data_IF_695189160768
#
_entry.id   IF_695189160768
#
_cell.length_a   1.000
_cell.length_b   1.000
_cell.length_c   1.000
_cell.angle_alpha   90.00
_cell.angle_beta   90.00
_cell.angle_gamma   90.00
#
_symmetry.space_group_name_H-M   'P 1'
#
loop_
_entity.id
_entity.type
_entity.pdbx_description
1 polymer ?
#
# COMPACT_ATOMS: atom_id res chain seq x y z
N UNK A 1 9.39 4.62 -2.75
CA UNK A 1 8.48 5.03 -3.60
C UNK A 1 9.55 5.98 -4.72
N UNK A 2 10.08 6.71 -4.39
CA UNK A 2 10.89 7.54 -4.77
C UNK A 2 12.20 6.95 -5.68
N UNK A 3 12.78 5.88 -5.04
CA UNK A 3 13.99 5.34 -5.78
C UNK A 3 12.81 4.42 -6.83
N UNK A 4 12.36 4.17 -5.96
CA UNK A 4 11.38 2.99 -7.38
C UNK A 4 10.93 4.51 -8.65
N UNK A 5 10.58 5.22 -8.58
CA UNK A 5 10.12 6.46 -9.88
C UNK A 5 11.72 6.40 -10.48
N UNK A 6 12.76 6.39 -9.26
CA UNK A 6 14.09 6.64 -10.37
C UNK A 6 13.98 5.83 -11.12
N UNK A 7 14.39 4.64 -10.84
CA UNK A 7 15.06 3.54 -10.98
C UNK A 7 13.70 3.36 -12.24
N UNK A 8 12.63 3.40 -12.28
CA UNK A 8 11.69 3.29 -13.53
C UNK A 8 11.95 4.51 -14.71
N UNK A 9 12.93 5.37 -14.63
CA UNK A 9 13.55 6.33 -15.13
C UNK A 9 12.83 7.89 -15.63
N UNK A 10 12.11 7.90 -13.98
CA UNK A 10 11.95 9.64 -13.51
C UNK A 10 13.30 10.29 -13.45
N UNK A 11 13.21 11.77 -14.04
CA UNK A 11 13.87 12.40 -14.23
C UNK A 11 14.24 13.22 -12.63
N UNK A 12 15.07 12.88 -12.67
CA UNK A 12 15.53 13.01 -10.78
C UNK A 12 15.59 15.24 -10.99
N UNK A 13 15.61 15.48 -11.90
CA UNK A 13 15.81 17.33 -11.78
C UNK A 13 13.99 17.92 -12.39
N UNK A 14 13.66 17.17 -12.28
CA UNK A 14 11.86 17.26 -12.07
C UNK A 14 11.38 17.29 -10.86
N UNK A 15 12.08 16.14 -9.78
CA UNK A 15 11.69 16.51 -8.16
C UNK A 15 12.34 16.98 -7.31
N UNK A 16 11.74 17.55 -6.28
CA UNK A 16 12.03 18.42 -5.64
C UNK A 16 11.50 17.62 -3.97
N UNK A 17 12.02 17.51 -2.70
CA UNK A 17 11.94 16.96 -2.02
C UNK A 17 11.91 18.32 -0.73
N UNK A 18 10.93 18.51 -0.18
CA UNK A 18 10.82 19.15 0.81
C UNK A 18 10.73 18.71 1.98
N UNK A 19 12.06 18.75 3.03
CA UNK A 19 12.07 17.69 4.28
C UNK A 19 13.33 18.69 5.16
N UNK A 20 12.99 18.62 6.07
CA UNK A 20 13.88 19.34 7.03
C UNK A 20 15.23 18.51 7.60
N UNK A 21 15.03 17.17 7.20
CA UNK A 21 15.82 16.24 8.02
C UNK A 21 16.28 14.99 6.88
N UNK A 22 15.79 15.73 5.33
CA UNK A 22 16.04 14.92 3.88
C UNK A 22 17.71 14.88 3.88
N UNK A 23 18.42 13.47 4.03
CA UNK A 23 19.93 13.37 3.41
C UNK A 23 20.19 12.51 2.09
N UNK A 24 19.20 13.11 1.08
CA UNK A 24 19.39 12.84 -0.54
C UNK A 24 20.40 13.66 -1.27
N UNK A 25 20.56 12.74 -2.04
CA UNK A 25 21.65 13.83 -3.06
C UNK A 25 21.79 13.43 -4.63
N UNK A 26 20.72 12.55 -4.86
CA UNK A 26 19.92 12.34 -5.60
C UNK A 26 18.94 13.13 -6.53
N UNK A 27 18.18 13.81 -5.91
CA UNK A 27 16.89 14.84 -6.09
C UNK A 27 17.42 16.08 -5.63
N UNK A 28 16.71 17.02 -6.16
CA UNK A 28 16.74 18.57 -5.36
C UNK A 28 16.28 18.23 -4.02
N UNK A 29 16.73 18.47 -2.82
CA UNK A 29 16.25 18.65 -1.63
C UNK A 29 16.33 19.82 -0.69
N UNK A 30 15.08 20.54 -0.34
CA UNK A 30 14.99 21.76 -0.06
C UNK A 30 14.46 21.56 1.85
N UNK A 31 15.00 22.48 2.48
CA UNK A 31 14.43 22.55 3.98
C UNK A 31 13.18 23.22 4.19
N UNK A 32 12.86 24.08 3.50
CA UNK A 32 11.32 25.06 3.38
C UNK A 32 10.88 25.24 1.62
N UNK A 33 9.69 25.36 1.21
CA UNK A 33 9.44 25.38 0.42
C UNK A 33 9.59 26.65 -0.58
N UNK A 34 10.14 26.50 -1.51
CA UNK A 34 10.32 27.46 -2.39
C UNK A 34 9.57 28.49 -2.68
N UNK A 35 9.73 30.48 -2.89
CA UNK A 35 9.29 31.09 -3.69
C UNK A 35 9.31 30.73 -5.49
N UNK A 36 8.44 30.07 -5.50
CA UNK A 36 9.00 29.28 -6.84
C UNK A 36 7.98 28.64 -7.84
N UNK A 37 7.30 28.83 -8.60
CA UNK A 37 5.88 28.38 -9.57
C UNK A 37 5.38 27.02 -8.49
N UNK A 38 3.96 26.83 -8.61
CA UNK A 38 3.35 25.69 -7.96
C UNK A 38 3.62 24.42 -8.82
N UNK A 39 4.39 23.07 -8.93
CA UNK A 39 4.19 21.89 -9.04
C UNK A 39 3.18 21.60 -9.85
N UNK A 40 3.19 20.75 -10.79
CA UNK A 40 2.19 20.27 -11.58
C UNK A 40 1.79 19.37 -10.72
N UNK A 41 2.14 18.78 -9.65
CA UNK A 41 1.96 17.97 -8.51
C UNK A 41 2.58 17.71 -7.23
N UNK A 42 1.70 17.83 -6.14
CA UNK A 42 2.52 17.94 -4.91
C UNK A 42 1.84 16.35 -4.21
N UNK A 43 2.36 16.23 -3.53
CA UNK A 43 2.54 14.51 -2.50
C UNK A 43 2.87 15.19 -1.70
N UNK A 44 1.99 15.13 -0.55
CA UNK A 44 2.08 14.93 1.18
C UNK A 44 2.35 13.86 1.46
N UNK A 45 3.71 13.65 2.15
CA UNK A 45 4.07 13.08 2.86
C UNK A 45 4.59 12.66 4.60
N UNK A 46 3.90 14.19 5.73
CA UNK A 46 3.64 14.13 6.49
C UNK A 46 3.03 13.06 7.50
N UNK A 47 3.26 12.80 8.57
CA UNK A 47 2.14 12.39 9.83
C UNK A 47 0.65 13.30 9.41
N UNK A 48 -0.12 12.44 9.66
CA UNK A 48 -1.23 13.01 9.63
C UNK A 48 -1.60 14.12 10.63
N UNK A 49 -0.60 13.71 12.21
CA UNK A 49 -1.21 15.04 12.47
C UNK A 49 -0.15 16.10 12.67
N UNK A 50 0.50 16.45 11.76
CA UNK A 50 1.03 17.45 11.48
C UNK A 50 0.39 18.17 10.30
N UNK A 51 -0.73 18.30 9.65
CA UNK A 51 -0.90 18.48 8.13
C UNK A 51 -1.40 20.07 8.77
N UNK A 52 -2.26 20.02 10.02
CA UNK A 52 -2.81 21.48 10.61
C UNK A 52 -1.73 22.34 10.19
N UNK A 53 -0.62 22.07 11.00
CA UNK A 53 0.54 22.92 11.29
C UNK A 53 1.49 23.21 9.82
N UNK A 54 1.52 22.40 9.14
CA UNK A 54 2.33 22.37 7.47
C UNK A 54 0.80 23.19 6.49
N UNK A 55 -0.27 22.83 6.28
CA UNK A 55 -0.92 23.16 5.59
C UNK A 55 -1.00 24.86 5.06
N UNK A 56 -0.96 25.81 6.07
CA UNK A 56 -0.87 27.08 6.10
C UNK A 56 0.14 27.71 5.09
N UNK A 57 1.50 27.24 5.36
CA UNK A 57 2.73 27.23 4.60
C UNK A 57 2.54 26.57 3.31
N UNK A 58 1.71 25.58 2.61
CA UNK A 58 1.45 24.66 1.34
C UNK A 58 0.66 25.74 0.53
N UNK A 59 -0.13 26.80 1.08
CA UNK A 59 -1.13 27.06 0.59
C UNK A 59 -1.08 27.46 -1.19
N UNK A 60 0.12 28.55 -1.17
CA UNK A 60 1.04 29.21 -2.63
C UNK A 60 1.26 27.92 -3.10
N UNK A 61 2.42 26.50 -2.99
CA UNK A 61 2.35 25.39 -3.74
C UNK A 61 1.21 24.41 -3.50
N UNK A 62 0.24 24.60 -3.63
CA UNK A 62 -0.60 23.81 -4.09
C UNK A 62 -1.56 24.19 -5.25
N UNK A 63 -1.51 25.62 -5.66
CA UNK A 63 -2.00 26.07 -6.26
C UNK A 63 -2.46 25.90 -7.56
N UNK A 64 -3.69 25.18 -8.01
CA UNK A 64 -3.26 24.47 -9.45
C UNK A 64 -2.67 23.41 -9.52
N UNK A 65 -1.76 22.53 -8.58
CA UNK A 65 -1.60 21.19 -8.47
C UNK A 65 -2.39 20.14 -8.31
N UNK A 66 -2.26 19.41 -8.80
CA UNK A 66 -2.66 17.63 -8.51
C UNK A 66 -2.11 17.42 -7.05
N UNK A 67 -3.18 17.43 -5.77
CA UNK A 67 -2.68 17.13 -4.40
C UNK A 67 -2.82 15.80 -4.64
N UNK A 68 -1.89 14.80 -4.20
CA UNK A 68 -1.65 13.36 -3.91
C UNK A 68 -1.34 13.40 -2.67
N UNK A 69 -2.02 12.59 -1.70
CA UNK A 69 -1.98 12.44 -0.41
C UNK A 69 -1.58 10.96 -0.11
N UNK A 70 -0.52 10.60 0.92
CA UNK A 70 -0.38 9.20 1.34
C UNK A 70 -1.09 9.37 2.92
N UNK A 71 -1.25 10.49 3.56
CA UNK A 71 -1.53 10.21 4.77
C UNK A 71 -2.91 9.17 5.53
N UNK A 72 -2.99 8.42 6.22
CA UNK A 72 -3.65 7.57 6.32
C UNK A 72 -4.74 8.31 7.25
N UNK A 73 -6.52 8.17 7.06
CA UNK A 73 -7.18 8.64 7.71
C UNK A 73 -7.63 10.31 7.41
N UNK A 74 -7.37 10.46 6.55
CA UNK A 74 -7.18 11.67 6.40
C UNK A 74 -8.32 11.76 4.49
N UNK A 75 -9.44 12.13 4.80
CA UNK A 75 -10.93 12.13 3.11
C UNK A 75 -10.09 12.90 2.66
N UNK A 76 -11.03 12.68 1.15
CA UNK A 76 -10.59 13.93 -0.05
C UNK A 76 -11.08 15.23 0.14
N UNK A 77 -12.38 14.96 1.05
CA UNK A 77 -12.95 16.15 1.02
C UNK A 77 -12.51 16.69 2.23
N UNK A 78 -11.77 16.07 3.34
CA UNK A 78 -11.03 17.14 4.42
C UNK A 78 -9.47 17.55 3.69
N UNK A 79 -8.83 17.31 2.91
CA UNK A 79 -7.93 17.44 2.01
C UNK A 79 -8.67 18.87 1.11
N UNK A 80 -9.22 18.76 0.68
CA UNK A 80 -10.07 19.83 -0.44
C UNK A 80 -10.21 21.23 0.30
N UNK A 81 -10.93 21.04 1.50
CA UNK A 81 -11.52 22.09 2.26
C UNK A 81 -10.18 22.46 2.79
N UNK A 82 -8.93 21.74 3.31
CA UNK A 82 -7.57 22.63 3.08
C UNK A 82 -6.80 22.75 2.55
N UNK A 83 -7.15 22.65 1.28
CA UNK A 83 -6.27 23.02 -0.49
C UNK A 83 -7.16 23.54 -0.88
N UNK A 84 -7.93 24.90 -1.01
CA UNK A 84 -8.92 24.82 -1.70
C UNK A 84 -8.55 25.67 -3.27
N UNK A 85 -7.46 25.50 -3.53
CA UNK A 85 -6.59 26.17 -4.69
C UNK A 85 -6.00 25.24 -5.66
N UNK A 86 -6.04 23.50 -4.71
CA UNK A 86 -5.55 22.33 -5.39
C UNK A 86 -6.86 22.33 -6.69
N UNK A 87 -5.71 21.80 -7.78
CA UNK A 87 -7.16 21.88 -9.21
C UNK A 87 -7.63 20.48 -8.50
N UNK A 88 -7.30 19.42 -7.92
CA UNK A 88 -8.09 18.24 -7.47
C UNK A 88 -6.98 17.45 -6.69
N UNK A 89 -7.65 16.36 -5.98
CA UNK A 89 -7.00 15.84 -4.94
C UNK A 89 -7.39 14.37 -5.06
N UNK A 90 -5.80 13.28 -4.98
CA UNK A 90 -6.25 11.89 -4.83
C UNK A 90 -5.58 11.70 -3.62
N UNK A 91 -6.61 10.51 -3.32
CA UNK A 91 -5.73 10.02 -1.79
C UNK A 91 -4.95 8.55 -2.64
N UNK A 92 -3.89 8.09 -1.94
CA UNK A 92 -3.08 7.19 -2.21
C UNK A 92 -2.85 6.39 -0.84
N UNK A 93 -2.66 4.88 -1.17
CA UNK A 93 -2.70 4.30 -0.43
C UNK A 93 -1.38 3.08 -0.92
N UNK A 94 0.08 3.37 -0.23
CA UNK A 94 1.02 2.06 -0.76
C UNK A 94 0.97 1.50 0.02
N UNK A 95 1.75 0.11 -0.21
CA UNK A 95 1.92 -0.97 0.85
C UNK A 95 3.76 -0.97 0.70
N UNK A 96 4.45 -1.92 1.69
CA UNK A 96 5.59 -2.14 1.85
C UNK A 96 6.20 -2.36 0.72
N UNK A 97 5.91 -3.31 -0.53
CA UNK A 97 6.29 -4.12 -1.65
C UNK A 97 6.65 -3.59 -2.83
N UNK A 98 6.02 -1.78 -2.87
CA UNK A 98 6.21 -0.63 -3.54
C UNK A 98 7.74 -0.44 -4.04
N UNK A 99 8.82 -0.54 -2.96
CA UNK A 99 10.04 -0.74 -2.63
C UNK A 99 10.69 -1.49 -4.06
N UNK A 100 10.20 -2.57 -4.07
CA UNK A 100 10.30 -3.67 -5.32
C UNK A 100 9.70 -3.59 -6.57
N UNK A 101 8.34 -3.03 -6.75
CA UNK A 101 7.75 -2.79 -7.84
C UNK A 101 6.36 -3.90 -7.59
N UNK A 102 6.39 -4.41 -6.51
CA UNK A 102 5.48 -5.56 -6.71
C UNK A 102 4.15 -5.08 -5.30
N UNK A 103 4.14 -3.99 -5.42
CA UNK A 103 3.20 -3.49 -4.39
C UNK A 103 1.81 -2.98 -4.71
N UNK A 104 0.75 -2.97 -3.85
CA UNK A 104 -0.68 -2.04 -3.89
C UNK A 104 -0.88 -0.42 -3.91
N UNK A 105 -1.25 -0.12 -5.24
CA UNK A 105 -1.33 1.39 -4.25
C UNK A 105 -3.23 1.50 -4.96
N UNK A 106 -3.57 1.45 -3.94
CA UNK A 106 -5.18 2.10 -4.10
C UNK A 106 -5.41 3.62 -4.18
N UNK A 107 -6.07 3.84 -4.97
CA UNK A 107 -6.31 5.35 -5.34
C UNK A 107 -7.74 5.54 -5.01
N UNK A 108 -8.47 6.93 -5.03
CA UNK A 108 -9.65 7.50 -4.87
C UNK A 108 -9.25 9.15 -4.78
N UNK A 109 -10.08 9.21 -5.47
CA UNK A 109 -10.40 10.84 -6.14
C UNK A 109 -11.11 11.46 -7.06
N UNK A 110 -12.16 12.57 -6.61
CA UNK A 110 -12.72 12.86 -8.15
C UNK A 110 -11.68 13.53 -9.00
N UNK A 111 -11.34 12.98 -10.56
CA UNK A 111 -10.48 13.67 -11.41
C UNK A 111 -10.96 13.63 -12.54
N UNK A 112 -10.77 14.48 -13.32
CA UNK A 112 -10.72 14.59 -14.93
C UNK A 112 -9.70 13.37 -14.97
N UNK A 113 -10.13 12.47 -16.44
CA UNK A 113 -9.37 11.70 -17.27
C UNK A 113 -8.11 11.97 -17.31
N UNK A 114 -7.65 13.61 -17.44
CA UNK A 114 -6.56 13.78 -17.32
C UNK A 114 -5.25 13.43 -16.12
N UNK A 115 -5.57 13.92 -15.24
CA UNK A 115 -5.36 13.62 -13.90
C UNK A 115 -5.28 12.55 -13.21
N UNK A 116 -6.81 12.00 -13.70
CA UNK A 116 -6.45 9.86 -13.30
C UNK A 116 -5.26 9.43 -14.19
N UNK A 117 -5.23 9.98 -15.32
CA UNK A 117 -4.06 8.77 -16.03
C UNK A 117 -2.86 9.49 -15.77
N UNK A 118 -2.47 10.85 -15.06
CA UNK A 118 -1.34 11.45 -14.77
C UNK A 118 -0.83 10.39 -13.35
N UNK A 119 -2.02 10.28 -12.59
CA UNK A 119 -1.76 9.91 -11.51
C UNK A 119 -1.79 7.94 -11.16
N UNK A 120 -2.48 7.54 -12.58
CA UNK A 120 -2.06 6.08 -12.55
C UNK A 120 -0.21 6.33 -13.28
N UNK A 121 -0.44 6.86 -14.29
CA UNK A 121 1.20 6.92 -14.60
C UNK A 121 2.12 6.77 -13.52
N UNK A 122 2.19 8.06 -12.35
CA UNK A 122 2.66 8.07 -11.74
C UNK A 122 3.15 6.52 -10.44
N UNK A 123 1.96 5.96 -10.54
CA UNK A 123 2.27 5.12 -9.34
C UNK A 123 2.46 3.88 -10.35
N UNK A 124 1.81 3.76 -11.33
CA UNK A 124 2.61 2.24 -12.15
C UNK A 124 4.11 1.50 -12.16
N UNK A 125 4.94 2.50 -11.75
CA UNK A 125 6.22 1.58 -11.57
C UNK A 125 6.42 1.21 -10.32
N UNK A 126 5.30 1.53 -9.07
CA UNK A 126 5.22 0.69 -8.22
C UNK A 126 4.54 -0.51 -7.78
N UNK A 127 3.73 -1.00 -8.67
CA UNK A 127 2.98 -2.36 -8.44
C UNK A 127 1.56 -2.27 -9.34
N UNK A 128 0.60 -2.87 -8.66
CA UNK A 128 -1.09 -2.85 -9.23
C UNK A 128 -1.64 -1.28 -8.43
N UNK A 129 -1.94 -0.90 -9.52
CA UNK A 129 -2.56 0.63 -9.03
C UNK A 129 -4.13 -0.03 -9.41
N UNK A 130 -4.58 0.51 -8.15
CA UNK A 130 -6.64 0.01 -8.30
C UNK A 130 -6.71 1.50 -7.79
N UNK A 131 -8.39 1.62 -8.61
CA UNK A 131 -8.78 3.05 -8.08
C UNK A 131 -10.14 2.66 -7.35
N UNK A 132 -10.07 2.66 -6.55
CA UNK A 132 -11.34 2.66 -5.32
C UNK A 132 -12.59 3.31 -5.86
N UNK A 133 -13.71 3.58 -6.41
CA UNK A 133 -14.94 3.81 -6.40
C UNK A 133 -15.19 4.77 -5.07
N UNK A 134 -15.32 3.94 -4.35
CA UNK A 134 -16.49 4.80 -3.01
C UNK A 134 -15.03 5.03 -2.28
N UNK A 135 -14.83 5.87 -1.29
CA UNK A 135 -14.00 6.28 -0.37
C UNK A 135 -14.12 5.68 0.67
N UNK A 136 -15.56 4.77 1.17
CA UNK A 136 -15.41 4.04 1.97
C UNK A 136 -14.97 2.78 2.54
N UNK A 137 -14.79 2.34 1.33
CA UNK A 137 -13.86 1.02 1.04
C UNK A 137 -12.44 1.30 1.33
N UNK A 138 -11.81 2.54 1.31
CA UNK A 138 -10.95 3.11 1.38
C UNK A 138 -9.80 2.13 3.04
N UNK A 139 -10.32 1.92 3.89
CA UNK A 139 -10.03 1.46 5.19
C UNK A 139 -10.10 0.00 5.00
N UNK A 140 -11.06 -0.67 4.27
CA UNK A 140 -10.49 -1.76 4.35
C UNK A 140 -9.13 -2.25 3.00
N UNK A 141 -9.58 -1.79 2.00
CA UNK A 141 -8.28 -1.47 1.11
C UNK A 141 -6.56 -1.46 1.86
N UNK A 142 -7.12 -0.09 2.88
CA UNK A 142 -5.80 -0.39 3.69
C UNK A 142 -5.48 -1.56 4.67
N UNK A 143 -7.04 -2.10 5.55
CA UNK A 143 -6.76 -3.32 5.79
C UNK A 143 -6.05 -4.56 5.04
N UNK A 144 -6.23 -4.89 3.66
CA UNK A 144 -6.05 -5.78 2.95
C UNK A 144 -4.66 -5.67 2.27
N UNK A 145 -4.11 -4.91 1.68
CA UNK A 145 -3.53 -4.49 1.09
C UNK A 145 -2.11 -3.63 2.13
N UNK A 146 -2.46 -2.82 2.90
CA UNK A 146 -1.60 -2.33 3.67
C UNK A 146 -0.84 -2.95 5.15
N UNK A 147 -1.67 -3.40 5.53
CA UNK A 147 -1.76 -4.70 6.38
C UNK A 147 -1.40 -6.30 6.19
N UNK A 148 -1.23 -6.19 5.08
CA UNK A 148 -1.65 -7.74 4.20
C UNK A 148 0.01 -8.40 4.27
N UNK A 149 0.94 -7.73 3.58
CA UNK A 149 2.30 -8.38 4.06
C UNK A 149 2.56 -8.34 4.99
N UNK A 150 2.40 -7.64 6.31
CA UNK A 150 2.37 -9.04 7.44
C UNK A 150 1.90 -9.57 8.19
N UNK A 151 0.72 -9.62 7.07
CA UNK A 151 -0.15 -10.98 7.61
C UNK A 151 0.77 -12.53 6.93
N UNK A 152 0.97 -11.78 5.69
CA UNK A 152 2.32 -13.02 5.01
C UNK A 152 3.16 -13.14 5.40
N UNK A 153 4.17 -12.08 6.42
CA UNK A 153 5.26 -12.56 6.83
C UNK A 153 4.88 -13.49 8.21
N UNK A 154 3.62 -13.54 8.83
CA UNK A 154 3.75 -14.14 10.06
C UNK A 154 3.20 -15.32 9.26
N UNK A 155 2.57 -16.03 7.90
CA UNK A 155 1.70 -17.22 7.63
C UNK A 155 3.54 -17.92 7.36
N UNK A 156 4.33 -16.71 6.85
CA UNK A 156 5.71 -17.72 6.52
C UNK A 156 6.35 -18.00 7.40
N UNK A 157 6.48 -17.38 9.05
CA UNK A 157 6.67 -17.78 10.23
C UNK A 157 5.82 -18.98 10.76
N UNK A 158 4.92 -18.93 10.54
CA UNK A 158 4.13 -19.93 10.70
C UNK A 158 4.12 -21.06 10.11
N UNK A 159 4.52 -21.51 9.04
CA UNK A 159 5.08 -22.73 7.96
C UNK A 159 6.21 -22.85 8.73
N UNK A 160 7.36 -22.22 8.88
CA UNK A 160 8.84 -22.15 9.21
C UNK A 160 8.28 -22.88 10.45
N UNK A 161 7.54 -22.71 11.48
CA UNK A 161 7.70 -23.03 13.08
C UNK A 161 6.88 -24.82 12.88
N UNK A 162 6.05 -24.98 11.69
CA UNK A 162 5.26 -26.02 11.86
C UNK A 162 6.27 -27.23 11.24
N UNK A 163 7.51 -26.62 9.93
CA UNK A 163 8.29 -27.31 9.51
C UNK A 163 9.02 -27.95 10.71
N UNK A 164 9.36 -27.10 10.97
CA UNK A 164 10.69 -27.34 12.76
C UNK A 164 9.82 -28.39 13.19
N UNK A 165 8.38 -28.24 13.74
CA UNK A 165 7.87 -29.12 14.59
C UNK A 165 7.89 -30.26 14.66
N UNK A 166 8.31 -30.59 12.67
CA UNK A 166 7.91 -31.83 12.09
C UNK A 166 9.50 -32.42 12.25
N UNK A 167 10.33 -31.58 12.89
CA UNK A 167 11.95 -32.33 12.89
C UNK A 167 12.99 -31.39 11.78
N UNK A 168 12.19 -31.03 10.83
CA UNK A 168 13.68 -30.09 10.17
C UNK A 168 14.37 -28.93 11.24
N UNK A 169 15.94 -28.47 10.51
CA UNK A 169 16.30 -27.55 10.82
C UNK A 169 15.83 -26.25 11.00
N UNK A 170 15.51 -25.63 12.01
CA UNK A 170 14.74 -24.33 12.37
C UNK A 170 15.17 -23.11 10.47
N UNK A 171 16.43 -23.11 10.34
CA UNK A 171 17.16 -22.24 9.26
C UNK A 171 16.46 -23.01 7.94
N UNK A 172 16.69 -24.21 7.94
CA UNK A 172 16.17 -24.85 6.75
C UNK A 172 14.84 -24.49 6.50
N UNK A 173 13.95 -25.21 7.44
CA UNK A 173 12.12 -24.57 7.25
C UNK A 173 12.02 -23.21 7.23
N UNK A 174 12.77 -22.23 7.47
CA UNK A 174 12.30 -20.87 7.49
C UNK A 174 12.48 -21.07 5.78
N UNK A 175 14.19 -21.44 5.44
CA UNK A 175 14.19 -21.03 3.82
C UNK A 175 13.11 -21.26 3.26
N UNK A 176 12.41 -22.81 3.18
CA UNK A 176 11.64 -23.62 2.75
C UNK A 176 10.48 -22.62 2.70
N UNK A 177 9.52 -22.35 3.88
CA UNK A 177 9.07 -22.38 3.80
C UNK A 177 8.63 -20.40 3.14
N UNK A 178 9.49 -19.78 3.01
CA UNK A 178 9.71 -18.48 2.34
C UNK A 178 9.73 -18.91 0.76
N UNK A 179 10.43 -19.64 0.32
CA UNK A 179 10.42 -19.94 -1.24
C UNK A 179 9.59 -20.52 -1.48
N UNK A 180 8.50 -21.61 -0.85
CA UNK A 180 7.49 -21.28 -0.51
C UNK A 180 6.28 -20.55 -1.45
N UNK A 181 6.43 -19.77 -0.54
CA UNK A 181 5.31 -18.68 -0.34
C UNK A 181 5.61 -17.78 -1.55
N UNK A 182 6.67 -17.53 -1.74
CA UNK A 182 7.46 -16.65 -2.85
C UNK A 182 7.24 -17.34 -4.31
N UNK A 183 7.81 -18.79 -4.53
CA UNK A 183 7.02 -19.61 -5.60
C UNK A 183 5.23 -19.47 -5.81
N UNK A 184 5.29 -19.94 -4.69
CA UNK A 184 3.08 -20.04 -4.64
C UNK A 184 2.53 -18.61 -5.34
N UNK A 185 2.80 -17.74 -4.36
CA UNK A 185 2.28 -16.10 -5.07
C UNK A 185 2.51 -15.85 -6.35
N UNK A 186 4.17 -15.88 -6.96
CA UNK A 186 4.29 -15.68 -8.03
C UNK A 186 3.34 -16.67 -9.38
N UNK A 187 3.27 -17.64 -9.19
CA UNK A 187 2.68 -18.62 -10.25
C UNK A 187 1.44 -18.19 -9.81
N UNK A 188 0.89 -17.86 -8.59
CA UNK A 188 -0.62 -17.17 -8.93
C UNK A 188 -1.06 -15.96 -9.83
N UNK A 189 -0.27 -15.10 -9.34
CA UNK A 189 -0.11 -13.60 -10.06
C UNK A 189 0.34 -14.25 -12.36
N UNK A 190 0.97 -15.11 -12.03
CA UNK A 190 0.96 -15.57 -13.81
C UNK A 190 0.29 -16.63 -14.39
N UNK A 191 -1.24 -16.59 -13.49
CA UNK A 191 -2.41 -18.00 -13.62
C UNK A 191 -3.37 -17.16 -14.01
N UNK A 192 -4.29 -17.33 -14.79
CA UNK A 192 -5.53 -17.59 -15.38
C UNK A 192 -6.31 -17.73 -14.61
N UNK A 193 -6.20 -18.81 -13.71
CA UNK A 193 -7.08 -19.63 -12.60
C UNK A 193 -7.29 -19.00 -11.36
N UNK A 194 -8.36 -19.19 -10.54
CA UNK A 194 -7.93 -18.93 -8.98
C UNK A 194 -7.28 -19.43 -8.06
N UNK A 195 -6.86 -18.64 -7.23
CA UNK A 195 -5.65 -19.51 -6.64
C UNK A 195 -6.42 -20.54 -5.29
N UNK A 196 -8.46 -20.73 -5.19
CA UNK A 196 -8.99 -22.01 -4.80
C UNK A 196 -8.36 -23.37 -6.06
N UNK A 197 -8.51 -22.75 -7.09
CA UNK A 197 -8.39 -23.62 -8.07
C UNK A 197 -7.02 -23.96 -7.95
N UNK A 198 -5.98 -23.53 -8.33
CA UNK A 198 -4.60 -23.81 -8.17
C UNK A 198 -4.11 -24.81 -7.09
N UNK A 199 -4.73 -24.70 -5.67
CA UNK A 199 -4.63 -25.02 -4.43
C UNK A 199 -5.14 -26.47 -4.87
N UNK A 200 -6.28 -27.03 -5.45
CA UNK A 200 -7.14 -28.36 -6.05
C UNK A 200 -6.26 -29.09 -6.92
N UNK A 201 -6.05 -28.00 -7.46
CA UNK A 201 -4.95 -28.70 -8.81
C UNK A 201 -3.46 -29.60 -8.00
N UNK A 202 -2.92 -29.09 -6.82
CA UNK A 202 -1.84 -29.41 -5.87
C UNK A 202 -2.51 -30.35 -5.13
N UNK A 203 -4.15 -30.88 -5.12
CA UNK A 203 -4.11 -31.90 -3.86
C UNK A 203 -4.99 -32.64 -4.92
N UNK A 204 -4.34 -34.11 -4.78
CA UNK A 204 -4.62 -34.96 -5.47
C UNK A 204 -5.45 -35.70 -4.46
N UNK A 205 -6.54 -36.74 -4.94
CA UNK A 205 -7.43 -37.46 -3.85
C UNK A 205 -6.71 -38.18 -3.23
N UNK A 206 -6.79 -37.91 -1.72
CA UNK A 206 -6.05 -38.74 -0.72
C UNK A 206 -4.77 -38.61 -0.99
N UNK A 207 -3.91 -37.27 -1.19
CA UNK A 207 -2.97 -37.35 -1.09
C UNK A 207 -2.33 -36.07 0.19
N UNK A 208 -1.39 -36.22 0.14
CA UNK A 208 -1.12 -35.45 1.73
C UNK A 208 -1.24 -33.64 1.38
N UNK A 209 -1.49 -33.15 0.49
CA UNK A 209 -2.04 -31.81 0.11
C UNK A 209 -3.09 -31.59 0.37
N UNK A 210 -3.94 -32.54 0.11
CA UNK A 210 -5.52 -32.67 0.35
C UNK A 210 -5.63 -32.89 1.85
N UNK A 211 -4.68 -33.39 2.51
CA UNK A 211 -5.08 -33.51 4.13
C UNK A 211 -4.80 -32.40 4.39
N UNK A 212 -3.62 -31.87 4.36
CA UNK A 212 -3.34 -30.16 5.13
C UNK A 212 -4.32 -29.32 4.46
N UNK A 213 -4.87 -29.41 3.36
CA UNK A 213 -5.76 -28.43 3.09
C UNK A 213 -7.16 -28.87 3.99
N UNK A 214 -7.85 -30.08 4.35
CA UNK A 214 -9.05 -30.56 5.05
C UNK A 214 -8.52 -29.81 6.28
N UNK A 215 -7.66 -29.33 6.69
CA UNK A 215 -7.57 -29.06 7.81
C UNK A 215 -7.75 -27.35 8.49
N UNK A 216 -6.73 -26.45 7.05
CA UNK A 216 -7.25 -24.83 6.56
C UNK A 216 -8.84 -24.84 6.27
N UNK A 217 -9.63 -26.23 5.82
CA UNK A 217 -10.93 -25.72 5.27
C UNK A 217 -11.96 -25.63 6.36
N UNK A 218 -11.60 -26.57 7.50
CA UNK A 218 -12.49 -27.40 8.48
C UNK A 218 -13.11 -26.06 9.08
N UNK A 219 -14.33 -25.84 9.22
CA UNK A 219 -15.13 -24.88 9.57
C UNK A 219 -14.72 -23.42 9.36
N UNK A 220 -14.36 -23.42 7.74
CA UNK A 220 -13.83 -21.86 7.31
C UNK A 220 -12.75 -21.32 8.51
N UNK A 221 -12.17 -22.13 8.76
CA UNK A 221 -11.43 -21.37 9.62
C UNK A 221 -10.22 -20.64 9.04
N UNK A 222 -9.72 -20.90 7.96
CA UNK A 222 -8.60 -20.19 7.41
C UNK A 222 -9.26 -18.61 7.04
N UNK A 223 -10.63 -19.11 6.39
CA UNK A 223 -11.38 -17.50 6.12
C UNK A 223 -11.40 -16.81 7.58
N UNK A 224 -12.23 -17.68 8.54
CA UNK A 224 -12.64 -16.76 9.70
C UNK A 224 -11.50 -16.26 9.98
N UNK A 225 -10.55 -16.85 10.27
CA UNK A 225 -9.28 -16.03 10.70
C UNK A 225 -8.73 -14.69 9.92
N UNK A 226 -8.51 -14.80 8.80
CA UNK A 226 -8.00 -13.91 8.05
C UNK A 226 -9.36 -12.77 7.91
N UNK A 227 -10.57 -12.78 7.91
CA UNK A 227 -11.64 -12.15 7.95
C UNK A 227 -11.09 -11.15 9.70
N UNK A 228 -10.88 -11.87 10.63
CA UNK A 228 -10.88 -11.64 11.67
C UNK A 228 -9.90 -10.39 11.86
N UNK A 229 -8.55 -10.90 11.38
CA UNK A 229 -7.13 -10.10 11.13
C UNK A 229 -7.31 -8.61 10.14
N UNK A 230 -8.61 -8.64 9.28
CA UNK A 230 -8.49 -7.73 8.55
C UNK A 230 -9.84 -6.63 8.74
N UNK A 231 -10.76 -7.03 9.68
CA UNK A 231 -11.95 -6.41 10.36
C UNK A 231 -11.45 -5.78 11.76
N UNK A 232 -10.24 -6.53 12.52
CA UNK A 232 -9.48 -5.75 13.49
C UNK A 232 -8.69 -4.28 13.05
N UNK A 233 -7.86 -4.71 12.02
CA UNK A 233 -7.21 -3.74 11.36
C UNK A 233 -7.90 -2.22 10.42
N UNK A 234 -9.09 -3.07 9.94
CA UNK A 234 -9.97 -2.23 9.49
C UNK A 234 -10.22 -1.26 11.08
N UNK A 235 -11.08 -1.79 11.31
CA UNK A 235 -11.57 -0.95 13.01
C UNK A 235 -10.49 -0.08 13.42
N UNK A 236 -9.00 -0.47 13.51
CA UNK A 236 -8.01 0.43 14.18
C UNK A 236 -7.98 1.50 13.29
N UNK A 237 -7.96 1.39 11.58
CA UNK A 237 -7.82 2.59 10.83
C UNK A 237 -8.99 3.46 10.94
N UNK A 238 -10.28 2.75 11.05
CA UNK A 238 -11.40 4.09 11.53
C UNK A 238 -11.34 4.89 12.84
N UNK A 239 -10.81 4.18 13.84
CA UNK A 239 -10.65 4.59 15.41
C UNK A 239 -9.07 5.86 15.10
N UNK A 240 -8.09 5.81 14.52
CA UNK A 240 -7.16 6.39 14.04
C UNK A 240 -7.22 7.95 13.34
N UNK A 241 -8.05 7.39 12.32
CA UNK A 241 -8.64 8.85 11.45
C UNK A 241 -9.58 9.99 12.79
N UNK A 242 -10.85 8.81 13.38
CA UNK A 242 -11.59 9.89 14.60
C UNK A 242 -10.79 10.73 15.05
N UNK A 243 -9.44 10.02 15.55
CA UNK A 243 -8.76 10.80 16.42
C UNK A 243 -7.88 12.08 15.81
N UNK A 244 -7.96 11.49 14.80
CA UNK A 244 -7.08 13.11 13.65
C UNK A 244 -8.07 14.15 13.02
N UNK A 245 -9.31 13.97 13.49
CA UNK A 245 -10.24 14.83 13.36
C UNK A 245 -10.94 15.46 14.94
N UNK A 246 -10.23 15.26 15.63
CA UNK A 246 -10.82 15.46 17.58
C UNK A 246 -10.05 16.70 17.41
N UNK A 247 -9.14 17.58 17.39
CA UNK A 247 -7.99 18.76 17.41
C UNK A 247 -8.36 19.05 16.57
#
# INVERSE_FOLDING_TARGET
MLSRWLDAGMDADRVTIIDPAAARTDVRVLRSIPDEAPPAMLMLGVKPQMLGDVAPGLQAATKGALLISILAGTTTATLAGMFPQSRAVVRVMPNLPVAIGKGVVGLHGALNDNDKAAATALMAPLGLVEWIADEVHFDAVTALSGSGPAFVYRFIDALAQGGAALGLPADQAARLALATVEGAGLLAAASDVSPDELAERVASKGGSTRKGLDVFDANDSLVALATAALKAAEHRNREMAALTHSD
#
